data_IF_201916133797
#
_entry.id   IF_201916133797
#
_cell.length_a   1.000
_cell.length_b   1.000
_cell.length_c   1.000
_cell.angle_alpha   90.00
_cell.angle_beta   90.00
_cell.angle_gamma   90.00
#
_symmetry.space_group_name_H-M   'P 1'
#
loop_
_entity.id
_entity.type
_entity.pdbx_description
1 polymer ?
#
# COMPACT_ATOMS: atom_id res chain seq x y z
N UNK A 1 -4.75 21.76 -59.44
CA UNK A 1 -6.03 20.50 -58.72
C UNK A 1 -4.87 19.30 -58.15
N UNK A 2 -5.69 19.49 -57.11
CA UNK A 2 -5.34 18.59 -55.92
C UNK A 2 -3.84 17.60 -55.78
N UNK A 3 -3.28 17.89 -54.75
CA UNK A 3 -2.87 16.57 -53.46
C UNK A 3 -3.45 17.26 -52.38
N UNK A 4 -3.64 16.90 -51.19
CA UNK A 4 -3.14 15.73 -50.83
C UNK A 4 -4.38 14.57 -50.58
N UNK A 5 -3.91 13.12 -50.06
CA UNK A 5 -4.90 12.59 -49.51
C UNK A 5 -3.51 11.32 -48.67
N UNK A 6 -4.27 10.77 -47.54
CA UNK A 6 -3.35 9.97 -46.39
C UNK A 6 -2.52 10.68 -45.51
N UNK A 7 -3.10 11.70 -44.93
CA UNK A 7 -2.49 11.46 -43.36
C UNK A 7 -2.68 10.16 -42.83
N UNK A 8 -1.71 9.54 -42.83
CA UNK A 8 -1.73 8.18 -41.87
C UNK A 8 -1.88 8.72 -40.41
N UNK A 9 -2.71 8.93 -39.46
CA UNK A 9 -3.23 8.79 -38.34
C UNK A 9 -2.84 7.64 -37.93
N UNK A 10 -1.29 7.65 -37.17
CA UNK A 10 -0.67 6.45 -36.37
C UNK A 10 -1.71 6.68 -34.73
N UNK A 11 -2.28 5.61 -34.34
CA UNK A 11 -3.16 5.45 -33.66
C UNK A 11 -2.47 5.71 -32.38
N UNK A 12 -2.41 6.37 -31.64
CA UNK A 12 -1.71 6.46 -30.10
C UNK A 12 -1.75 4.71 -29.10
N UNK A 13 -1.19 4.15 -29.40
CA UNK A 13 -1.13 3.09 -28.26
C UNK A 13 -1.31 3.91 -26.92
N UNK A 14 -2.43 3.79 -26.34
CA UNK A 14 -2.80 3.91 -25.25
C UNK A 14 -2.21 2.97 -24.01
N UNK A 15 -0.86 2.69 -24.01
CA UNK A 15 -0.26 1.76 -22.96
C UNK A 15 -0.77 2.06 -22.04
N UNK A 16 -1.30 1.87 -21.41
CA UNK A 16 -2.37 2.15 -20.09
C UNK A 16 -1.48 0.69 -19.42
N UNK A 17 -0.90 0.68 -19.24
CA UNK A 17 0.19 -0.20 -17.97
C UNK A 17 0.35 1.06 -16.89
N UNK A 18 -0.40 1.44 -15.81
CA UNK A 18 -0.92 0.38 -15.03
C UNK A 18 0.44 0.00 -14.29
N UNK A 19 0.01 1.21 -12.70
CA UNK A 19 1.26 1.04 -11.99
C UNK A 19 2.42 1.56 -11.96
N UNK A 20 2.67 2.88 -11.71
CA UNK A 20 4.08 3.52 -11.79
C UNK A 20 4.90 3.08 -10.50
N UNK A 21 4.33 2.09 -9.54
CA UNK A 21 4.85 2.37 -8.20
C UNK A 21 6.17 0.85 -8.20
N UNK A 22 6.56 0.38 -9.46
CA UNK A 22 7.57 -0.38 -9.78
C UNK A 22 9.00 0.43 -9.00
N UNK A 23 9.42 1.66 -9.24
CA UNK A 23 10.52 1.99 -8.76
C UNK A 23 10.93 2.91 -7.74
N UNK A 24 9.80 1.98 -6.90
CA UNK A 24 10.26 2.49 -5.10
C UNK A 24 10.55 0.99 -4.49
N UNK A 25 11.97 1.15 -4.31
CA UNK A 25 12.74 -0.32 -3.75
C UNK A 25 12.15 -0.45 -2.31
N UNK A 26 11.05 -1.61 -2.45
CA UNK A 26 10.34 -2.32 -0.99
C UNK A 26 11.54 -2.12 -0.01
N UNK A 27 11.37 -1.82 0.83
CA UNK A 27 12.77 -2.12 2.04
C UNK A 27 12.43 -3.51 2.67
N UNK A 28 13.31 -4.08 2.65
CA UNK A 28 13.65 -5.58 3.13
C UNK A 28 12.77 -5.77 4.68
N UNK A 29 12.63 -6.83 4.62
CA UNK A 29 11.71 -7.17 6.10
C UNK A 29 12.44 -6.32 6.96
N UNK A 30 13.67 -6.64 7.32
CA UNK A 30 14.83 -6.11 8.50
C UNK A 30 14.72 -5.22 8.54
N UNK A 31 14.97 -3.97 7.40
CA UNK A 31 14.55 -2.62 7.58
C UNK A 31 13.66 -2.37 7.99
N UNK A 32 12.29 -2.78 7.58
CA UNK A 32 10.66 -2.70 8.32
C UNK A 32 10.80 -3.29 9.14
N UNK A 33 11.15 -3.77 9.69
CA UNK A 33 10.68 -4.43 11.37
C UNK A 33 11.86 -3.36 12.11
N UNK A 34 13.13 -3.09 11.78
CA UNK A 34 13.73 -2.41 12.85
C UNK A 34 13.00 -0.65 12.82
N UNK A 35 12.59 -0.17 11.52
CA UNK A 35 11.56 0.81 11.62
C UNK A 35 10.37 0.58 12.16
N UNK A 36 10.09 0.01 12.21
CA UNK A 36 8.58 -0.56 13.27
C UNK A 36 8.71 -0.20 14.05
N UNK A 37 9.64 -0.88 15.10
CA UNK A 37 10.25 -0.55 16.37
C UNK A 37 10.66 0.32 16.80
N UNK A 38 11.50 1.36 16.11
CA UNK A 38 11.94 2.42 16.15
C UNK A 38 10.43 3.39 16.30
N UNK A 39 9.55 3.61 15.57
CA UNK A 39 8.23 3.96 15.27
C UNK A 39 7.29 3.55 16.71
N UNK A 40 7.07 2.53 16.96
CA UNK A 40 6.28 2.10 18.49
C UNK A 40 6.63 2.51 19.44
N UNK A 41 8.02 2.80 19.70
CA UNK A 41 8.91 3.82 20.82
C UNK A 41 8.70 4.88 20.59
N UNK A 42 8.69 5.97 19.19
CA UNK A 42 8.51 7.07 19.35
C UNK A 42 7.72 7.67 18.81
N UNK A 43 6.28 6.93 18.81
CA UNK A 43 4.78 7.45 18.26
C UNK A 43 4.19 8.10 19.67
N UNK A 44 4.46 8.33 20.98
CA UNK A 44 4.04 9.05 21.78
C UNK A 44 2.44 8.66 22.06
N UNK A 45 1.81 9.77 21.93
CA UNK A 45 0.06 9.59 22.01
C UNK A 45 -0.15 9.62 21.05
N UNK A 46 0.25 9.98 19.85
CA UNK A 46 0.04 9.45 18.23
C UNK A 46 -0.34 7.37 17.73
N UNK A 47 -0.67 7.54 16.74
CA UNK A 47 -1.06 6.32 16.35
C UNK A 47 -0.06 5.78 15.22
N UNK A 48 0.45 4.80 14.43
CA UNK A 48 0.86 3.99 13.74
C UNK A 48 0.65 3.31 13.02
N UNK A 49 0.54 3.59 11.66
CA UNK A 49 -0.20 1.70 10.80
C UNK A 49 1.15 1.50 10.06
N UNK A 50 1.54 0.46 9.80
CA UNK A 50 2.91 -0.16 8.81
C UNK A 50 1.85 -0.99 7.93
N UNK A 51 1.58 -1.06 6.51
CA UNK A 51 1.18 -1.87 5.90
C UNK A 51 2.80 -2.58 5.41
N UNK A 52 2.22 -3.96 5.10
CA UNK A 52 3.45 -4.73 4.58
C UNK A 52 3.02 -5.69 3.92
N UNK A 53 4.04 -6.27 2.89
CA UNK A 53 3.54 -7.50 2.07
C UNK A 53 3.47 -8.97 2.76
N UNK A 54 2.96 -9.80 2.85
CA UNK A 54 2.38 -11.03 3.59
C UNK A 54 2.10 -12.11 2.80
N UNK A 55 2.44 -13.27 3.07
CA UNK A 55 1.93 -14.89 2.35
C UNK A 55 0.98 -14.90 2.65
N UNK A 56 -0.12 -14.10 2.55
CA UNK A 56 -1.48 -14.41 2.95
C UNK A 56 -2.38 -14.57 1.81
N UNK A 57 -4.11 -14.67 1.78
CA UNK A 57 -4.61 -14.48 0.46
C UNK A 57 -4.92 -13.09 -0.09
N UNK A 58 -4.49 -11.91 0.79
CA UNK A 58 -4.67 -10.38 0.82
C UNK A 58 -2.98 -10.36 -0.06
N UNK A 59 -2.03 -10.68 0.31
CA UNK A 59 -1.00 -10.04 -0.39
C UNK A 59 -0.36 -9.87 0.97
N UNK A 60 -0.97 -9.00 1.76
CA UNK A 60 -0.72 -7.80 2.67
C UNK A 60 -1.09 -7.93 4.10
N UNK A 61 -0.31 -7.64 4.88
CA UNK A 61 -0.50 -7.66 6.82
C UNK A 61 -0.58 -5.92 6.99
N UNK A 62 -0.98 -6.06 8.00
CA UNK A 62 -1.43 -4.82 9.10
C UNK A 62 -0.61 -4.92 10.30
N UNK A 63 0.00 -3.66 10.61
CA UNK A 63 0.49 -3.58 12.24
C UNK A 63 0.05 -2.00 12.71
N UNK A 64 0.00 -2.22 13.75
CA UNK A 64 -0.42 -0.99 14.31
C UNK A 64 -0.33 -0.39 15.65
N UNK A 65 0.43 0.69 16.25
CA UNK A 65 0.75 1.22 17.44
C UNK A 65 0.67 1.98 17.62
N UNK A 66 0.53 2.67 18.92
CA UNK A 66 -0.11 3.59 19.68
C UNK A 66 -1.75 3.27 20.89
N UNK A 67 -1.90 4.50 20.93
CA UNK A 67 -3.55 4.25 21.61
C UNK A 67 -4.51 4.58 20.85
N UNK A 68 -5.66 4.02 21.42
CA UNK A 68 -7.42 3.59 20.50
C UNK A 68 -7.07 2.94 18.93
N UNK A 69 -5.98 2.88 19.02
CA UNK A 69 -5.69 2.53 17.59
C UNK A 69 -6.85 0.95 16.65
N UNK A 70 -6.99 1.51 15.57
CA UNK A 70 -7.53 0.50 15.30
C UNK A 70 -6.88 -0.99 14.91
N UNK A 71 -7.63 -2.04 15.34
CA UNK A 71 -6.69 -3.71 15.68
C UNK A 71 -7.06 -4.48 14.25
N UNK A 72 -6.06 -4.72 14.00
CA UNK A 72 -6.15 -5.19 12.67
C UNK A 72 -6.71 -6.90 13.19
N UNK A 73 -7.43 -7.92 12.88
CA UNK A 73 -8.31 -8.80 13.53
C UNK A 73 -8.46 -10.03 12.11
N UNK A 74 -7.39 -10.91 12.28
CA UNK A 74 -7.54 -12.15 11.26
C UNK A 74 -9.12 -13.02 11.59
N UNK A 75 -9.77 -12.72 10.12
CA UNK A 75 -11.54 -13.46 10.73
C UNK A 75 -11.31 -14.30 9.11
N UNK A 76 -11.39 -15.49 9.57
CA UNK A 76 -11.28 -16.12 8.24
C UNK A 76 -10.44 -16.32 7.01
N UNK A 77 -9.16 -15.68 7.52
CA UNK A 77 -7.84 -15.39 6.56
C UNK A 77 -7.92 -13.95 6.17
N UNK A 78 -9.14 -13.30 6.19
CA UNK A 78 -9.28 -11.76 6.21
C UNK A 78 -8.61 -10.89 6.89
N UNK A 79 -7.62 -10.27 6.99
CA UNK A 79 -7.72 -8.72 7.98
C UNK A 79 -8.23 -7.83 7.72
N UNK A 80 -9.14 -7.60 8.69
CA UNK A 80 -10.06 -6.46 9.00
C UNK A 80 -9.55 -5.83 10.30
N UNK A 81 -10.54 -4.66 9.78
CA UNK A 81 -10.03 -3.61 11.03
C UNK A 81 -10.94 -2.86 11.88
N UNK A 82 -10.98 -3.59 13.17
CA UNK A 82 -11.84 -3.25 14.12
C UNK A 82 -12.21 -1.77 14.59
N UNK A 83 -13.00 -0.73 14.74
CA UNK A 83 -12.75 0.33 15.43
C UNK A 83 -12.95 0.46 16.79
N UNK A 84 -12.12 1.44 17.72
CA UNK A 84 -12.07 1.81 18.94
C UNK A 84 -13.42 1.55 19.04
N UNK A 85 -13.92 0.99 20.42
CA UNK A 85 -15.71 1.67 20.94
C UNK A 85 -15.22 3.31 21.49
N UNK A 86 -15.62 3.95 21.21
CA UNK A 86 -15.83 5.33 22.02
C UNK A 86 -16.78 5.49 23.67
N UNK A 87 -16.05 4.99 24.72
CA UNK A 87 -16.99 5.13 25.64
C UNK A 87 -16.97 6.24 26.20
#
# INVERSE_FOLDING_TARGET
MSAPAETARAEPTHDSDGNSDADHPNPSRHIRDHLWELLAIRIGDGQAILVEPAANEQGWAVRTAGRDRWQPIDFDGLILSVRPQSN
#
